data_IF_959317203744
#
_entry.id   IF_959317203744
#
_cell.length_a   1.000
_cell.length_b   1.000
_cell.length_c   1.000
_cell.angle_alpha   90.00
_cell.angle_beta   90.00
_cell.angle_gamma   90.00
#
_symmetry.space_group_name_H-M   'P 1'
#
loop_
_entity.id
_entity.type
_entity.pdbx_description
1 polymer ?
#
# COMPACT_ATOMS: atom_id res chain seq x y z
N UNK A 1 -7.38 0.20 15.30
CA UNK A 1 -7.97 -0.40 13.58
C UNK A 1 -6.70 -0.71 13.70
N UNK A 2 -6.00 -1.80 12.70
CA UNK A 2 -4.94 -1.67 11.87
C UNK A 2 -5.04 -1.38 10.53
N UNK A 3 -5.18 -0.12 9.55
CA UNK A 3 -5.38 -0.13 7.97
C UNK A 3 -3.93 -0.80 7.44
N UNK A 4 -4.38 -1.82 6.59
CA UNK A 4 -3.77 -2.62 6.08
C UNK A 4 -3.68 -1.99 4.77
N UNK A 5 -1.76 -1.12 4.54
CA UNK A 5 -1.73 -0.56 3.11
C UNK A 5 -0.70 -1.51 2.09
N UNK A 6 -1.23 -1.76 0.93
CA UNK A 6 -0.91 -2.80 -0.02
C UNK A 6 0.36 -1.59 -0.86
N UNK A 7 1.44 -1.67 -0.85
CA UNK A 7 1.70 -0.93 -1.29
C UNK A 7 3.63 -1.59 -2.34
N UNK A 8 4.12 -0.78 -3.16
CA UNK A 8 5.36 -1.09 -3.68
C UNK A 8 6.16 0.34 -3.86
N UNK A 9 7.84 -0.06 -2.84
CA UNK A 9 8.54 1.62 -2.71
C UNK A 9 8.76 2.27 -3.73
N UNK A 10 8.93 1.78 -4.76
CA UNK A 10 9.23 2.77 -5.96
C UNK A 10 7.98 3.56 -6.35
N UNK A 11 6.51 3.31 -5.63
CA UNK A 11 5.53 3.89 -6.21
C UNK A 11 5.36 5.24 -5.64
N UNK A 12 5.15 6.32 -6.63
CA UNK A 12 5.23 7.52 -6.23
C UNK A 12 3.98 7.93 -5.03
N UNK A 13 2.67 7.38 -5.28
CA UNK A 13 1.53 7.54 -4.52
C UNK A 13 1.90 6.83 -3.84
N UNK A 14 2.37 5.49 -3.18
CA UNK A 14 2.49 4.72 -2.31
C UNK A 14 3.11 5.54 -1.17
N UNK A 15 4.10 6.60 -1.58
CA UNK A 15 4.65 7.00 -0.58
C UNK A 15 3.91 8.48 -0.12
N UNK A 16 3.70 9.04 -0.89
CA UNK A 16 2.49 10.60 -0.51
C UNK A 16 1.21 10.18 0.68
N UNK A 17 0.57 8.34 0.25
CA UNK A 17 -0.07 7.84 1.55
C UNK A 17 0.78 7.63 2.74
N UNK A 18 1.96 6.95 2.77
CA UNK A 18 2.55 6.87 3.77
C UNK A 18 3.12 8.49 4.29
N UNK A 19 3.98 9.57 3.94
CA UNK A 19 3.82 11.11 4.25
C UNK A 19 2.01 11.51 4.73
N UNK A 20 1.38 10.98 4.21
CA UNK A 20 -0.09 11.27 4.62
C UNK A 20 -0.22 11.06 6.24
N UNK A 21 -0.35 9.49 5.99
CA UNK A 21 -0.48 8.18 7.35
C UNK A 21 0.50 9.36 8.50
N UNK A 22 1.75 9.49 8.28
CA UNK A 22 2.32 9.86 8.98
C UNK A 22 2.40 11.19 10.04
N UNK A 23 1.55 12.15 8.61
CA UNK A 23 0.79 13.50 9.20
C UNK A 23 0.39 13.54 10.63
N UNK A 24 -0.77 12.51 9.97
CA UNK A 24 -1.72 12.51 10.94
C UNK A 24 -1.66 11.49 12.38
N UNK A 25 -0.45 10.86 12.08
CA UNK A 25 -0.28 9.93 13.14
C UNK A 25 -0.67 8.65 13.25
N UNK A 26 -1.15 8.06 12.37
CA UNK A 26 -1.83 6.63 12.27
C UNK A 26 -0.40 5.98 11.51
N UNK A 27 -0.67 4.34 12.12
CA UNK A 27 -0.04 3.24 12.37
C UNK A 27 -0.85 2.82 10.81
N UNK A 28 0.34 2.09 9.99
CA UNK A 28 -0.29 1.38 8.32
C UNK A 28 0.86 0.29 8.70
N UNK A 29 -0.16 -0.52 8.43
CA UNK A 29 0.50 -2.27 8.09
C UNK A 29 1.11 -2.13 6.61
N UNK A 30 2.38 -1.95 6.63
CA UNK A 30 2.76 -2.00 4.89
C UNK A 30 2.88 -3.89 4.61
N UNK A 31 1.90 -3.83 3.49
CA UNK A 31 1.83 -5.53 2.48
C UNK A 31 2.57 -4.99 1.58
N UNK A 32 3.57 -5.59 1.27
CA UNK A 32 4.66 -5.02 0.00
C UNK A 32 3.57 -6.25 -0.96
N UNK A 33 3.50 -5.21 -2.01
CA UNK A 33 2.32 -5.81 -3.52
C UNK A 33 3.58 -6.32 -4.61
N UNK A 34 3.86 -7.21 -4.88
CA UNK A 34 4.94 -7.63 -6.13
C UNK A 34 4.16 -7.51 -7.57
N UNK A 35 4.35 -6.13 -8.32
CA UNK A 35 3.63 -5.60 -9.50
C UNK A 35 4.05 -6.48 -10.89
N UNK A 36 5.17 -7.31 -10.56
CA UNK A 36 5.90 -8.06 -11.61
C UNK A 36 5.28 -9.56 -11.61
N UNK A 37 5.15 -9.89 -10.70
CA UNK A 37 4.59 -11.28 -10.95
C UNK A 37 3.04 -10.74 -11.06
N UNK A 38 2.64 -9.46 -11.23
CA UNK A 38 1.24 -9.33 -11.38
C UNK A 38 0.15 -9.61 -10.73
N UNK A 39 0.47 -9.48 -8.62
CA UNK A 39 -0.61 -9.57 -8.05
C UNK A 39 -1.70 -8.28 -7.54
N UNK A 40 -1.65 -7.21 -7.84
CA UNK A 40 -2.41 -6.26 -8.43
C UNK A 40 -3.47 -6.66 -9.14
N UNK A 41 -3.58 -7.41 -10.13
CA UNK A 41 -4.41 -7.94 -10.87
C UNK A 41 -5.59 -9.49 -10.64
N UNK A 42 -5.18 -10.11 -9.55
CA UNK A 42 -5.43 -11.18 -8.29
C UNK A 42 -7.00 -10.79 -8.23
N UNK A 43 -7.67 -11.66 -8.42
CA UNK A 43 -9.46 -11.15 -8.15
C UNK A 43 -9.63 -10.69 -6.83
N UNK A 44 -8.73 -10.98 -6.15
CA UNK A 44 -8.82 -10.15 -4.74
C UNK A 44 -8.35 -8.50 -4.56
N UNK A 45 -7.30 -8.42 -5.26
CA UNK A 45 -6.75 -6.82 -5.33
C UNK A 45 -8.11 -6.06 -6.88
N UNK A 46 -8.55 -6.95 -7.33
CA UNK A 46 -9.63 -5.62 -8.84
C UNK A 46 -11.21 -5.97 -7.94
N UNK A 47 -11.25 -5.67 -6.73
CA UNK A 47 -12.57 -6.39 -6.34
C UNK A 47 -13.00 -5.07 -5.59
#
# INVERSE_FOLDING_TARGET
MTIDFYYVPGSAPCRAVRLAAAAVGVDLNLKLTDLMSGEQLKPEFVK
#
